data_IF_907796095007
#
_entry.id   IF_907796095007
#
_cell.length_a   1.000
_cell.length_b   1.000
_cell.length_c   1.000
_cell.angle_alpha   90.00
_cell.angle_beta   90.00
_cell.angle_gamma   90.00
#
_symmetry.space_group_name_H-M   'P 1'
#
loop_
_entity.id
_entity.type
_entity.pdbx_description
1 polymer ?
#
# COMPACT_ATOMS: atom_id res chain seq x y z
N UNK A 1 -33.24 -1.99 3.52
CA UNK A 1 -32.32 -2.94 2.93
C UNK A 1 -31.01 -2.04 2.70
N UNK A 2 -31.11 -1.04 2.24
CA UNK A 2 -29.38 0.21 2.09
C UNK A 2 -29.45 0.23 3.10
N UNK A 3 -30.06 0.26 4.09
CA UNK A 3 -29.39 1.07 5.57
C UNK A 3 -28.73 -0.28 6.60
N UNK A 4 -29.18 -1.61 6.46
CA UNK A 4 -28.55 -2.60 6.79
C UNK A 4 -27.19 -3.22 6.11
N UNK A 5 -27.47 -2.73 4.67
CA UNK A 5 -25.90 -3.04 4.22
C UNK A 5 -24.86 -2.10 5.21
N UNK A 6 -24.95 -0.64 4.67
CA UNK A 6 -24.05 0.36 4.99
C UNK A 6 -23.53 -0.24 6.90
N UNK A 7 -24.82 -0.46 7.58
CA UNK A 7 -24.42 -0.59 9.01
C UNK A 7 -23.64 -1.94 9.31
N UNK A 8 -23.72 -2.99 8.44
CA UNK A 8 -23.01 -4.05 8.47
C UNK A 8 -21.36 -4.13 8.18
N UNK A 9 -21.23 -2.96 7.08
CA UNK A 9 -19.84 -2.59 6.42
C UNK A 9 -19.26 -2.19 7.52
N UNK A 10 -20.23 -0.87 8.31
CA UNK A 10 -19.07 -0.34 9.42
C UNK A 10 -19.32 -0.75 10.94
N UNK A 11 -19.84 -1.87 11.21
CA UNK A 11 -20.30 -2.44 12.30
C UNK A 11 -19.62 -3.68 12.44
N UNK A 12 -18.65 -4.19 11.46
CA UNK A 12 -17.79 -5.31 11.29
C UNK A 12 -16.87 -5.50 12.26
N UNK A 13 -16.34 -6.62 13.07
CA UNK A 13 -15.37 -6.81 14.25
C UNK A 13 -14.39 -6.47 13.62
N UNK A 14 -13.61 -5.79 14.33
CA UNK A 14 -11.99 -5.58 13.80
C UNK A 14 -11.10 -6.76 13.00
N UNK A 15 -11.41 -8.00 12.93
CA UNK A 15 -10.51 -9.09 12.50
C UNK A 15 -11.38 -9.05 10.98
N UNK A 16 -12.41 -9.00 10.99
CA UNK A 16 -13.47 -9.33 9.72
C UNK A 16 -13.35 -7.76 9.15
N UNK A 17 -12.93 -6.96 9.38
CA UNK A 17 -12.66 -6.00 8.82
C UNK A 17 -11.32 -5.22 7.92
N UNK A 18 -10.07 -6.18 9.18
CA UNK A 18 -9.30 -6.21 8.17
C UNK A 18 -8.57 -7.40 7.33
N UNK A 19 -9.29 -8.86 7.35
CA UNK A 19 -9.41 -9.44 6.29
C UNK A 19 -9.67 -8.99 4.81
N UNK A 20 -11.36 -8.75 5.29
CA UNK A 20 -12.08 -7.76 3.74
C UNK A 20 -11.35 -6.76 3.56
N UNK A 21 -10.23 -6.04 4.24
CA UNK A 21 -9.55 -4.96 3.21
C UNK A 21 -8.26 -5.39 2.83
N UNK A 22 -7.76 -6.80 3.43
CA UNK A 22 -6.69 -7.56 2.65
C UNK A 22 -6.90 -8.04 1.26
N UNK A 23 -8.08 -8.46 1.47
CA UNK A 23 -8.92 -9.00 0.25
C UNK A 23 -9.52 -7.76 -0.93
N UNK A 24 -9.34 -7.08 -0.67
CA UNK A 24 -9.32 -5.91 -1.30
C UNK A 24 -8.08 -5.15 -2.07
N UNK A 25 -7.21 -5.26 -0.37
CA UNK A 25 -5.33 -4.88 -1.07
C UNK A 25 -5.37 -6.05 -3.06
N UNK A 26 -5.28 -7.72 -1.99
CA UNK A 26 -5.35 -8.00 -3.18
C UNK A 26 -5.78 -8.17 -4.32
N UNK A 27 -6.95 -8.22 -4.31
CA UNK A 27 -8.06 -8.03 -5.44
C UNK A 27 -7.09 -6.71 -6.20
N UNK A 28 -7.03 -5.38 -5.52
CA UNK A 28 -5.92 -4.44 -6.53
C UNK A 28 -5.26 -4.49 -7.11
N UNK A 29 -4.51 -4.94 -6.62
CA UNK A 29 -2.47 -5.76 -6.88
C UNK A 29 -3.20 -6.20 -8.40
N UNK A 30 -3.75 -7.56 -7.96
CA UNK A 30 -4.32 -8.74 -9.28
C UNK A 30 -4.40 -7.64 -10.46
N UNK A 31 -5.72 -7.28 -10.20
CA UNK A 31 -5.89 -6.37 -11.17
C UNK A 31 -5.01 -5.05 -11.89
N UNK A 32 -4.54 -4.47 -11.27
CA UNK A 32 -3.25 -3.76 -12.15
C UNK A 32 -1.90 -4.51 -12.62
N UNK A 33 -1.75 -5.71 -12.33
CA UNK A 33 -0.62 -6.84 -13.20
C UNK A 33 -1.62 -7.01 -14.49
N UNK A 34 -2.53 -6.88 -14.68
CA UNK A 34 -3.94 -7.72 -15.55
C UNK A 34 -4.25 -5.97 -16.80
N UNK A 35 -3.33 -5.10 -16.08
CA UNK A 35 -3.83 -3.74 -16.92
C UNK A 35 -2.81 -3.63 -18.28
N UNK A 36 -2.65 -3.62 -19.85
CA UNK A 36 -2.07 -3.40 -20.38
C UNK A 36 -2.04 -1.94 -20.43
N UNK A 37 -1.00 -1.32 -19.42
CA UNK A 37 -0.11 -0.09 -19.69
C UNK A 37 0.65 0.78 -21.05
N UNK A 38 0.53 -0.18 -21.77
CA UNK A 38 1.02 0.05 -23.57
C UNK A 38 -0.18 0.95 -23.84
N UNK A 39 -1.19 0.37 -23.76
CA UNK A 39 -2.71 1.09 -24.15
C UNK A 39 -2.95 2.36 -23.55
N UNK A 40 -2.70 3.52 -24.43
CA UNK A 40 -3.12 4.81 -24.08
C UNK A 40 -4.03 4.83 -23.13
N UNK A 41 -5.49 4.62 -23.66
CA UNK A 41 -6.53 4.15 -23.00
C UNK A 41 -6.89 3.61 -21.63
N UNK A 42 -5.41 2.77 -21.16
CA UNK A 42 -5.49 2.13 -19.80
C UNK A 42 -4.85 2.86 -19.16
N UNK A 43 -4.11 3.60 -18.84
CA UNK A 43 -3.11 4.34 -18.09
C UNK A 43 -3.81 5.42 -16.97
N UNK A 44 -5.04 5.66 -17.47
CA UNK A 44 -5.99 6.79 -16.36
C UNK A 44 -6.56 5.29 -15.33
N UNK A 45 -7.14 4.61 -16.42
CA UNK A 45 -7.53 3.20 -15.26
C UNK A 45 -6.18 3.24 -14.21
N UNK A 46 -5.17 3.04 -14.94
CA UNK A 46 -3.87 1.80 -14.20
C UNK A 46 -3.24 2.75 -13.09
N UNK A 47 -3.45 4.14 -13.12
CA UNK A 47 -3.29 4.97 -12.08
C UNK A 47 -4.15 5.17 -10.93
N UNK A 48 -5.53 5.76 -11.69
CA UNK A 48 -6.46 5.40 -10.55
C UNK A 48 -6.66 4.31 -9.56
N UNK A 49 -6.32 3.24 -10.62
CA UNK A 49 -6.49 1.75 -9.64
C UNK A 49 -5.20 1.73 -8.34
N UNK A 50 -3.92 2.21 -8.96
CA UNK A 50 -2.87 2.39 -8.12
C UNK A 50 -2.86 3.43 -6.89
N UNK A 51 -3.30 4.26 -7.14
CA UNK A 51 -3.55 5.79 -6.33
C UNK A 51 -4.32 4.81 -4.94
N UNK A 52 -5.53 4.23 -5.26
CA UNK A 52 -6.60 3.18 -4.91
C UNK A 52 -6.12 2.05 -3.93
N UNK A 53 -5.04 1.61 -4.75
CA UNK A 53 -4.21 0.40 -3.63
C UNK A 53 -3.53 1.39 -2.89
N UNK A 54 -2.32 2.23 -3.49
CA UNK A 54 -1.23 2.64 -2.01
C UNK A 54 -2.15 3.38 -0.91
N UNK A 55 -3.24 3.87 -0.94
CA UNK A 55 -4.22 4.12 -0.09
C UNK A 55 -4.16 3.17 0.92
N UNK A 56 -4.95 2.17 0.28
CA UNK A 56 -5.18 0.76 1.27
C UNK A 56 -4.16 0.61 1.68
N UNK A 57 -2.67 0.45 1.09
CA UNK A 57 -1.72 -0.35 1.62
C UNK A 57 -1.38 0.40 2.69
N UNK A 58 -1.03 1.85 2.49
CA UNK A 58 -0.79 2.75 3.93
C UNK A 58 -1.37 2.43 4.97
N UNK A 59 -2.94 2.29 4.71
CA UNK A 59 -3.75 1.99 5.91
C UNK A 59 -3.36 1.11 6.73
N UNK A 60 -3.66 -0.21 6.14
CA UNK A 60 -3.33 -1.60 6.54
C UNK A 60 -1.74 -1.64 7.24
N UNK A 61 -0.91 -1.31 6.25
CA UNK A 61 0.85 -1.71 6.74
C UNK A 61 1.99 -0.49 7.45
N UNK A 62 1.70 0.86 6.69
CA UNK A 62 2.44 1.86 6.81
C UNK A 62 2.56 2.34 7.74
N UNK A 63 1.07 2.16 8.73
CA UNK A 63 1.21 2.63 10.03
C UNK A 63 1.64 1.64 11.08
N UNK A 64 2.38 2.12 12.01
CA UNK A 64 3.32 1.05 13.33
C UNK A 64 1.81 1.32 14.62
N UNK A 65 1.69 2.13 14.53
CA UNK A 65 0.54 2.17 16.15
C UNK A 65 -0.72 1.26 15.71
N UNK A 66 -1.42 0.47 17.02
CA UNK A 66 -2.26 0.17 17.75
C UNK A 66 -3.65 0.45 17.93
N UNK A 67 -3.87 2.09 16.71
CA UNK A 67 -4.58 2.84 17.13
C UNK A 67 -5.51 2.86 15.70
N UNK A 68 -4.88 2.09 14.63
CA UNK A 68 -5.94 1.86 13.20
C UNK A 68 -6.30 -0.06 13.03
N UNK A 69 -6.89 -0.10 12.07
CA UNK A 69 -7.20 -1.61 11.40
C UNK A 69 -6.33 -1.72 10.67
N UNK A 70 -4.79 -1.85 11.50
CA UNK A 70 -3.55 -2.22 10.79
C UNK A 70 -3.27 -3.78 10.81
N UNK A 71 -2.42 -4.05 9.95
CA UNK A 71 -2.06 -5.64 9.74
C UNK A 71 -1.29 -5.84 11.20
N UNK A 72 -0.53 -5.23 11.49
CA UNK A 72 0.68 -5.41 12.26
C UNK A 72 -0.08 -5.57 13.97
N UNK A 73 -1.75 -4.40 14.22
CA UNK A 73 -1.92 -4.88 15.54
C UNK A 73 -2.75 -6.27 15.17
N UNK A 74 -3.43 -6.52 13.85
CA UNK A 74 -4.12 -7.65 13.44
C UNK A 74 -3.44 -9.03 14.23
N UNK A 75 -2.29 -8.99 13.73
CA UNK A 75 -1.11 -10.15 14.51
C UNK A 75 -0.98 -10.05 15.73
N UNK A 76 -1.12 -9.31 16.50
CA UNK A 76 -0.48 -8.81 17.60
C UNK A 76 -1.65 -9.18 18.44
N UNK A 77 -3.18 -9.04 17.92
CA UNK A 77 -4.25 -8.93 18.46
C UNK A 77 -4.33 -10.85 18.54
N UNK A 78 -3.88 -11.82 17.31
CA UNK A 78 -4.03 -13.02 17.35
C UNK A 78 -2.85 -13.87 17.96
N UNK A 79 -2.05 -13.08 18.39
CA UNK A 79 -1.16 -13.46 19.06
C UNK A 79 0.15 -13.92 18.57
N UNK A 80 0.61 -13.70 17.37
CA UNK A 80 1.14 -13.41 16.41
C UNK A 80 2.47 -12.51 16.11
N UNK A 81 2.48 -11.86 17.65
CA UNK A 81 3.32 -11.01 17.36
C UNK A 81 5.00 -11.26 16.21
N UNK A 82 5.37 -12.17 16.30
CA UNK A 82 6.50 -12.23 15.74
C UNK A 82 6.29 -12.09 13.73
N UNK A 83 4.76 -12.06 13.13
CA UNK A 83 4.86 -11.61 12.15
C UNK A 83 4.79 -10.37 12.03
N UNK A 84 3.88 -9.63 12.88
CA UNK A 84 3.73 -8.14 12.93
C UNK A 84 5.45 -7.96 13.06
N UNK A 85 6.45 -8.31 13.76
CA UNK A 85 7.72 -7.60 13.81
C UNK A 85 8.42 -7.94 12.62
N UNK A 86 8.31 -9.45 11.65
CA UNK A 86 8.70 -9.11 10.14
C UNK A 86 8.20 -8.57 9.27
N UNK A 87 7.14 -7.91 9.24
CA UNK A 87 6.48 -7.02 8.43
C UNK A 87 7.39 -6.03 9.02
N UNK A 88 6.97 -5.30 10.18
CA UNK A 88 7.61 -4.19 10.75
C UNK A 88 9.51 -4.16 10.42
N UNK A 89 10.11 -5.23 10.48
CA UNK A 89 11.51 -5.24 10.24
C UNK A 89 11.98 -5.37 8.97
N UNK A 90 10.77 -5.71 7.97
CA UNK A 90 10.77 -5.44 6.20
C UNK A 90 10.69 -4.48 6.09
N UNK A 91 9.59 -3.48 6.31
CA UNK A 91 9.19 -1.92 5.86
C UNK A 91 10.49 -1.09 6.48
N UNK A 92 11.03 -1.67 7.46
CA UNK A 92 11.77 -0.25 8.34
C UNK A 92 13.63 -0.53 7.51
N UNK A 93 13.11 -1.42 6.60
CA UNK A 93 14.97 -2.12 5.97
C UNK A 93 14.95 -0.81 4.66
N UNK A 94 16.19 -0.42 4.27
CA UNK A 94 16.59 0.78 3.41
C UNK A 94 16.71 -0.63 1.86
N UNK A 95 15.79 -0.65 1.33
CA UNK A 95 15.99 -1.33 -0.24
C UNK A 95 16.40 -0.40 -1.46
N UNK A 96 16.44 0.57 -1.47
CA UNK A 96 16.60 1.95 -2.71
C UNK A 96 18.00 2.35 -2.02
N UNK A 97 18.80 2.20 -3.48
CA UNK A 97 20.15 2.83 -3.27
C UNK A 97 20.57 4.03 -3.73
N UNK A 98 19.48 5.12 -4.05
CA UNK A 98 19.27 6.59 -4.19
C UNK A 98 18.56 7.60 -2.96
N UNK A 99 18.44 6.68 -1.64
CA UNK A 99 18.10 6.97 -0.96
C UNK A 99 17.97 6.44 1.06
N UNK A 100 18.33 7.03 1.65
CA UNK A 100 18.69 6.54 2.99
C UNK A 100 17.18 6.18 3.83
N UNK A 101 15.96 6.50 3.19
CA UNK A 101 14.92 6.55 3.66
C UNK A 101 14.63 4.58 3.72
N UNK A 102 14.00 4.51 4.74
CA UNK A 102 13.34 2.95 4.74
C UNK A 102 12.10 2.93 3.51
N UNK A 103 11.81 1.78 3.42
CA UNK A 103 10.57 1.36 2.69
C UNK A 103 9.49 1.98 2.90
N UNK A 104 9.34 2.13 4.47
CA UNK A 104 8.14 2.51 4.79
C UNK A 104 8.09 3.86 4.79
N UNK A 105 9.28 4.44 5.00
CA UNK A 105 9.30 6.15 5.20
C UNK A 105 9.33 6.71 3.73
N UNK A 106 9.44 6.01 2.41
CA UNK A 106 9.22 5.96 0.90
C UNK A 106 7.51 6.09 0.37
N UNK A 107 7.14 5.06 0.84
CA UNK A 107 5.72 4.71 0.55
C UNK A 107 4.80 5.36 1.40
N UNK A 108 4.83 5.97 2.34
CA UNK A 108 3.87 6.43 3.42
C UNK A 108 4.50 7.92 2.67
N UNK A 109 5.41 8.15 2.22
CA UNK A 109 5.78 10.02 2.11
C UNK A 109 4.75 10.12 0.50
N UNK A 110 4.92 9.13 -0.42
CA UNK A 110 4.25 8.94 -1.66
C UNK A 110 3.32 8.93 -1.39
N UNK A 111 2.42 8.14 -0.39
CA UNK A 111 1.06 7.94 -0.79
C UNK A 111 0.51 9.21 0.65
N UNK A 112 0.85 9.89 0.91
CA UNK A 112 0.56 11.33 1.70
C UNK A 112 0.63 12.61 0.84
N UNK A 113 1.72 12.57 -0.05
CA UNK A 113 1.82 13.35 -0.51
C UNK A 113 1.71 13.50 -2.34
N UNK A 114 1.06 12.44 -2.77
CA UNK A 114 0.92 12.34 -4.30
C UNK A 114 -0.73 11.97 -4.22
N UNK A 115 -1.19 11.11 -3.44
CA UNK A 115 -2.02 10.07 -3.37
C UNK A 115 -3.28 10.22 -2.55
N UNK A 116 -3.15 11.08 -1.22
CA UNK A 116 -4.22 11.27 -0.35
C UNK A 116 -4.41 13.01 -0.11
N UNK A 117 -3.08 13.48 -0.39
CA UNK A 117 -2.71 15.34 -0.79
C UNK A 117 -2.45 15.23 -1.58
N UNK A 118 -2.96 16.85 -2.24
CA UNK A 118 -2.61 17.07 -3.62
C UNK A 118 -1.37 18.15 -3.42
N UNK A 119 -0.06 17.89 -2.81
CA UNK A 119 0.48 19.11 -2.68
C UNK A 119 1.29 19.17 -3.43
N UNK A 120 1.83 20.93 -3.53
CA UNK A 120 3.25 21.19 -4.72
C UNK A 120 3.78 20.19 -4.01
N UNK A 121 4.72 20.23 -5.75
CA UNK A 121 6.40 19.07 -5.14
C UNK A 121 7.44 20.44 -5.00
N UNK A 122 8.19 20.59 -4.22
CA UNK A 122 8.94 20.69 -4.10
C UNK A 122 10.61 20.22 -4.71
N UNK A 123 11.59 21.21 -4.66
CA UNK A 123 12.75 20.20 -5.39
C UNK A 123 13.67 19.35 -4.40
N UNK A 124 13.20 19.20 -2.83
CA UNK A 124 13.75 18.49 -2.43
C UNK A 124 13.00 17.01 -2.06
N UNK A 125 11.60 17.47 -3.03
CA UNK A 125 10.62 16.06 -3.37
C UNK A 125 10.80 15.34 -4.44
N UNK A 126 11.54 16.38 -5.41
CA UNK A 126 12.22 15.46 -7.31
C UNK A 126 12.37 14.18 -7.25
N UNK A 127 12.95 13.13 -6.40
CA UNK A 127 13.81 12.49 -6.08
C UNK A 127 12.66 11.04 -5.70
N UNK A 128 11.73 11.70 -5.17
CA UNK A 128 10.46 10.87 -4.76
C UNK A 128 9.17 10.87 -5.86
N UNK A 129 9.19 12.09 -6.39
CA UNK A 129 8.01 11.92 -7.34
C UNK A 129 8.47 11.51 -8.15
N UNK A 130 9.90 11.35 -8.76
CA UNK A 130 10.55 10.98 -10.24
C UNK A 130 10.80 9.51 -9.50
N UNK A 131 10.81 8.42 -8.62
CA UNK A 131 10.38 7.26 -8.16
C UNK A 131 9.34 6.82 -8.36
N UNK A 132 8.33 7.72 -7.97
CA UNK A 132 6.63 7.45 -7.83
C UNK A 132 6.10 7.30 -9.74
N UNK A 133 6.49 8.14 -10.23
CA UNK A 133 6.14 8.31 -11.51
C UNK A 133 6.76 7.40 -12.31
N UNK A 134 7.89 7.07 -12.30
CA UNK A 134 9.07 6.26 -13.39
C UNK A 134 9.13 4.96 -12.68
N UNK A 135 9.35 4.81 -11.30
CA UNK A 135 9.79 3.43 -11.14
C UNK A 135 8.42 2.55 -10.48
N UNK A 136 7.97 3.37 -9.09
CA UNK A 136 6.68 2.77 -8.73
C UNK A 136 5.00 2.55 -9.41
N UNK A 137 5.10 3.44 -9.90
CA UNK A 137 3.99 2.87 -11.13
C UNK A 137 4.27 2.50 -12.16
N UNK A 138 5.19 2.30 -12.78
CA UNK A 138 5.59 1.79 -14.04
C UNK A 138 6.17 0.35 -13.69
N UNK A 139 5.44 -1.05 -13.94
CA UNK A 139 5.74 -2.16 -13.95
C UNK A 139 6.85 -2.82 -14.79
N UNK A 140 7.14 -1.76 -16.00
CA UNK A 140 8.10 -2.41 -17.03
C UNK A 140 9.28 -1.87 -16.61
N UNK A 141 9.88 -0.82 -16.09
CA UNK A 141 11.10 -0.16 -15.03
C UNK A 141 11.49 -0.98 -14.27
N UNK A 142 11.19 -1.14 -13.09
CA UNK A 142 11.41 -1.80 -12.34
C UNK A 142 10.40 -3.22 -11.28
N UNK A 143 10.46 -3.97 -11.47
CA UNK A 143 9.88 -4.72 -10.09
C UNK A 143 9.72 -4.21 -8.97
N UNK A 144 9.87 -2.99 -8.03
CA UNK A 144 9.53 -2.62 -6.75
C UNK A 144 8.72 -3.03 -6.37
N UNK A 145 7.56 -2.63 -6.77
CA UNK A 145 6.01 -2.97 -6.06
C UNK A 145 5.57 -4.63 -5.96
N UNK A 146 6.28 -5.22 -6.85
CA UNK A 146 6.15 -6.40 -6.99
C UNK A 146 6.74 -7.37 -6.21
N UNK A 147 8.06 -7.04 -6.01
CA UNK A 147 9.07 -7.49 -5.00
C UNK A 147 8.97 -7.18 -3.68
N UNK A 148 7.88 -6.26 -3.19
CA UNK A 148 7.11 -5.39 -1.79
C UNK A 148 6.57 -6.28 -1.91
N UNK A 149 5.35 -6.06 -2.62
CA UNK A 149 3.88 -7.09 -2.50
C UNK A 149 4.16 -9.01 -2.29
N UNK A 150 5.39 -9.58 -3.16
CA UNK A 150 5.78 -10.54 -3.15
C UNK A 150 6.20 -10.95 -1.53
N UNK A 151 6.89 -10.16 -1.19
CA UNK A 151 8.15 -10.00 0.02
C UNK A 151 6.71 -9.84 1.33
N UNK A 152 6.02 -9.13 1.32
CA UNK A 152 5.00 -9.19 1.85
C UNK A 152 3.54 -10.12 2.75
N UNK A 153 3.24 -10.50 0.78
CA UNK A 153 2.07 -11.82 1.22
C UNK A 153 3.00 -12.72 1.34
N UNK A 154 4.27 -13.25 1.22
CA UNK A 154 4.79 -14.41 2.24
C UNK A 154 5.29 -14.32 3.56
N UNK A 155 5.27 -13.19 3.94
CA UNK A 155 5.15 -12.94 5.49
C UNK A 155 4.25 -13.20 6.19
N UNK A 156 2.87 -13.28 5.64
CA UNK A 156 1.38 -13.22 6.21
C UNK A 156 0.44 -14.86 5.35
#
# INVERSE_FOLDING_TARGET
>A
MEEDVYKSLYERPFAEQVAFNLEQLHYRYTRLSEIDTTKKENQKEYLLLFDSFLALFRALFLEKGTRQYSIQKYYCEKGQDDIAKKINDYLDSKMFSWTDKTIREVLKFIADKFVCHVDPITNDDLGLANFYMSHLCNPYVDNNLKDIMETIFGLI
#
